data_IF_366399740961
#
_entry.id   IF_366399740961
#
_cell.length_a   1.000
_cell.length_b   1.000
_cell.length_c   1.000
_cell.angle_alpha   90.00
_cell.angle_beta   90.00
_cell.angle_gamma   90.00
#
_symmetry.space_group_name_H-M   'P 1'
#
loop_
_entity.id
_entity.type
_entity.pdbx_description
1 polymer ?
#
# COMPACT_ATOMS: atom_id res chain seq x y z
N UNK A 1 -22.21 6.74 8.66
CA UNK A 1 -21.42 5.60 8.78
C UNK A 1 -20.20 5.88 8.23
N UNK A 2 -19.25 6.05 8.23
CA UNK A 2 -17.98 5.78 7.34
C UNK A 2 -18.46 5.16 6.56
N UNK A 3 -17.32 5.35 5.28
CA UNK A 3 -17.07 4.83 4.18
C UNK A 3 -16.40 3.39 3.85
N UNK A 4 -15.17 3.93 5.16
CA UNK A 4 -14.37 2.53 5.33
C UNK A 4 -13.37 3.10 6.57
N UNK A 5 -12.64 2.35 7.64
CA UNK A 5 -12.25 2.29 8.63
C UNK A 5 -10.69 2.27 8.27
N UNK A 6 -9.72 3.47 8.57
CA UNK A 6 -8.42 3.31 8.54
C UNK A 6 -7.68 3.16 9.82
N UNK A 7 -7.55 2.60 10.96
CA UNK A 7 -7.05 2.35 12.25
C UNK A 7 -5.37 3.43 12.08
N UNK A 8 -5.01 3.28 11.30
CA UNK A 8 -3.69 3.88 11.11
C UNK A 8 -3.58 5.10 10.28
N UNK A 9 -4.16 5.16 9.72
CA UNK A 9 -3.99 6.28 8.57
C UNK A 9 -3.44 7.96 9.89
N UNK A 10 -4.34 8.28 11.02
CA UNK A 10 -4.11 9.22 12.05
C UNK A 10 -2.28 8.86 12.18
N UNK A 11 -1.67 8.22 12.00
CA UNK A 11 -0.45 7.95 12.54
C UNK A 11 0.55 8.49 11.55
N UNK A 12 0.29 8.47 10.26
CA UNK A 12 1.08 8.89 9.06
C UNK A 12 0.40 10.07 8.49
N UNK A 13 -0.16 11.24 9.37
CA UNK A 13 -0.33 12.27 9.23
C UNK A 13 0.76 13.61 8.90
N UNK A 14 1.76 12.98 9.99
CA UNK A 14 2.99 13.86 10.57
C UNK A 14 3.83 13.78 8.77
N UNK A 15 3.91 13.17 7.89
CA UNK A 15 4.59 12.65 6.59
C UNK A 15 4.07 13.88 5.62
N UNK A 16 2.57 13.70 5.78
CA UNK A 16 1.74 14.23 4.69
C UNK A 16 2.45 15.81 5.02
N UNK A 17 2.33 16.66 5.98
CA UNK A 17 2.84 18.13 6.69
C UNK A 17 4.47 17.92 6.26
N UNK A 18 4.90 17.02 6.20
CA UNK A 18 6.92 17.58 6.14
C UNK A 18 6.78 17.32 4.38
N UNK A 19 5.97 16.72 3.79
CA UNK A 19 5.95 16.81 2.25
C UNK A 19 5.51 18.16 1.84
N UNK A 20 4.13 18.66 2.41
CA UNK A 20 3.71 19.64 1.91
C UNK A 20 4.43 21.35 1.88
N UNK A 21 5.54 21.21 3.02
CA UNK A 21 6.60 22.20 2.73
C UNK A 21 6.95 22.47 1.71
N UNK A 22 7.03 21.72 0.30
CA UNK A 22 8.19 21.91 -0.37
C UNK A 22 7.45 22.61 -1.63
N UNK A 23 5.76 22.58 -1.89
CA UNK A 23 5.35 22.83 -2.84
C UNK A 23 3.79 23.35 -2.70
N UNK A 24 3.74 24.89 -2.70
CA UNK A 24 2.73 25.54 -2.89
C UNK A 24 2.13 25.73 -3.75
N UNK A 25 1.95 25.10 -5.01
CA UNK A 25 1.34 25.36 -5.53
C UNK A 25 0.57 23.90 -6.65
N UNK A 26 0.80 22.75 -5.49
CA UNK A 26 -0.24 21.35 -6.25
C UNK A 26 -1.25 21.63 -5.15
N UNK A 27 -1.79 22.68 -4.21
CA UNK A 27 -3.19 22.50 -3.96
C UNK A 27 -4.38 22.09 -4.69
N UNK A 28 -4.18 22.52 -6.15
CA UNK A 28 -5.55 22.67 -6.60
C UNK A 28 -5.74 21.03 -7.62
N UNK A 29 -4.57 20.29 -7.74
CA UNK A 29 -4.18 18.82 -8.32
C UNK A 29 -4.59 17.89 -7.41
N UNK A 30 -4.84 18.10 -5.75
CA UNK A 30 -5.13 17.22 -5.25
C UNK A 30 -6.29 16.48 -5.36
N UNK A 31 -6.62 15.43 -5.35
CA UNK A 31 -8.05 14.97 -5.08
C UNK A 31 -8.70 15.51 -4.03
N UNK A 32 -10.14 15.88 -4.32
CA UNK A 32 -10.76 15.93 -2.87
C UNK A 32 -10.57 15.35 -1.24
N UNK A 33 -10.26 15.41 -0.43
CA UNK A 33 -10.63 14.50 0.43
C UNK A 33 -11.98 13.15 0.75
N UNK A 34 -12.94 13.80 -0.17
CA UNK A 34 -14.48 13.19 -0.92
C UNK A 34 -13.58 11.99 -1.77
N UNK A 35 -12.84 12.16 -2.86
CA UNK A 35 -12.04 11.65 -4.14
C UNK A 35 -11.51 10.57 -3.27
N UNK A 36 -10.30 10.96 -2.73
CA UNK A 36 -9.86 10.16 -1.67
C UNK A 36 -10.76 8.63 -0.74
N UNK A 37 -11.25 9.56 -0.14
CA UNK A 37 -12.38 7.89 0.31
C UNK A 37 -13.22 7.38 -0.73
N UNK A 38 -13.37 7.61 -1.66
CA UNK A 38 -14.39 7.21 -2.58
C UNK A 38 -13.43 6.30 -2.74
N UNK A 39 -12.11 6.57 -3.62
CA UNK A 39 -11.25 5.86 -4.19
C UNK A 39 -10.66 5.04 -3.35
N UNK A 40 -10.30 4.98 -2.22
CA UNK A 40 -9.97 3.89 -1.60
C UNK A 40 -10.82 3.01 -0.66
N UNK A 41 -12.55 3.47 -0.55
CA UNK A 41 -12.99 2.58 -0.89
C UNK A 41 -13.39 1.45 -1.89
N UNK A 42 -13.43 1.99 -3.00
CA UNK A 42 -13.53 1.44 -4.33
C UNK A 42 -12.30 0.44 -4.46
N UNK A 43 -10.97 0.61 -4.16
CA UNK A 43 -10.25 -0.55 -4.34
C UNK A 43 -9.86 -1.38 -3.41
N UNK A 44 -10.02 -0.99 -2.09
CA UNK A 44 -10.21 -2.34 -1.21
C UNK A 44 -11.71 -3.32 -1.15
N UNK A 45 -12.82 -2.57 -1.80
CA UNK A 45 -14.09 -3.19 -2.03
C UNK A 45 -13.86 -4.43 -3.07
N UNK A 46 -12.75 -3.37 -3.84
CA UNK A 46 -12.88 -4.19 -5.36
C UNK A 46 -11.61 -5.46 -5.57
N UNK A 47 -10.48 -5.26 -4.06
CA UNK A 47 -9.60 -5.91 -3.61
C UNK A 47 -9.65 -7.53 -3.33
N UNK A 48 -10.82 -7.00 -2.14
CA UNK A 48 -11.44 -8.27 -1.42
C UNK A 48 -11.90 -9.02 -1.85
N UNK A 49 -13.28 -8.37 -3.43
CA UNK A 49 -13.88 -8.87 -4.09
C UNK A 49 -13.05 -10.17 -4.87
N UNK A 50 -12.27 -9.68 -4.99
CA UNK A 50 -11.50 -10.51 -6.10
C UNK A 50 -10.57 -11.39 -5.55
N UNK A 51 -9.99 -11.02 -4.56
CA UNK A 51 -9.82 -12.17 -3.65
C UNK A 51 -10.36 -13.10 -2.92
N UNK A 52 -11.84 -13.02 -3.15
CA UNK A 52 -13.07 -13.94 -2.38
C UNK A 52 -13.20 -14.51 -3.47
N UNK A 53 -12.68 -14.57 -4.75
CA UNK A 53 -13.42 -15.37 -5.82
C UNK A 53 -12.46 -15.93 -6.30
N UNK A 54 -10.99 -16.05 -6.03
CA UNK A 54 -9.65 -17.40 -6.22
C UNK A 54 -8.99 -17.39 -5.53
N UNK A 55 -8.84 -18.55 -4.84
CA UNK A 55 -7.38 -18.90 -4.27
C UNK A 55 -6.04 -19.10 -5.02
N UNK A 56 -5.66 -17.87 -6.40
CA UNK A 56 -4.72 -18.87 -6.82
C UNK A 56 -4.17 -16.77 -6.42
N UNK A 57 -4.27 -15.72 -6.34
CA UNK A 57 -3.74 -14.53 -6.15
C UNK A 57 -3.39 -14.67 -4.57
N UNK A 58 -2.08 -14.46 -4.67
CA UNK A 58 -0.80 -14.98 -3.44
C UNK A 58 -0.04 -13.84 -4.03
N UNK A 59 -0.09 -13.09 -5.03
CA UNK A 59 1.13 -11.84 -5.15
C UNK A 59 0.21 -10.53 -5.14
N UNK A 60 0.32 -9.54 -4.40
CA UNK A 60 -0.67 -8.87 -4.51
C UNK A 60 0.69 -7.15 -4.79
N UNK A 61 0.65 -6.41 -5.47
CA UNK A 61 1.45 -5.43 -5.92
C UNK A 61 1.20 -4.09 -5.55
N UNK A 62 1.47 -3.38 -4.87
CA UNK A 62 1.12 -2.15 -4.59
C UNK A 62 1.93 -1.17 -4.81
N UNK A 63 1.80 -0.07 -5.77
CA UNK A 63 2.61 0.69 -6.01
C UNK A 63 1.87 1.87 -5.67
N UNK A 64 2.37 2.59 -4.90
CA UNK A 64 2.01 3.54 -3.95
C UNK A 64 3.15 4.86 -3.91
N UNK A 65 2.35 6.04 -2.99
CA UNK A 65 2.97 6.95 -2.46
C UNK A 65 3.57 6.50 -1.50
N UNK A 66 3.83 5.07 -0.69
CA UNK A 66 4.90 4.78 0.19
C UNK A 66 4.26 4.85 1.87
N UNK A 67 2.77 5.58 1.96
CA UNK A 67 1.96 5.51 3.19
C UNK A 67 0.44 4.26 3.04
N UNK A 68 0.97 3.72 2.36
CA UNK A 68 -0.74 2.76 1.98
C UNK A 68 -0.83 1.75 3.28
N UNK A 69 -1.80 2.03 3.73
CA UNK A 69 -2.09 1.19 5.57
C UNK A 69 -2.59 -0.31 5.13
N UNK A 70 -2.95 -0.64 3.60
CA UNK A 70 -3.78 -2.15 3.22
C UNK A 70 -3.29 -3.44 3.84
N UNK A 71 -1.83 -3.29 3.80
CA UNK A 71 -1.48 -4.34 4.26
C UNK A 71 -1.43 -5.04 5.52
N UNK A 72 -1.70 -3.95 6.58
CA UNK A 72 -1.93 -3.65 8.11
C UNK A 72 -3.64 -4.09 8.25
N UNK A 73 -4.32 -3.65 7.46
CA UNK A 73 -6.02 -3.49 7.73
C UNK A 73 -6.79 -4.08 6.93
N UNK A 74 -6.57 -4.71 5.93
CA UNK A 74 -7.13 -5.44 4.87
C UNK A 74 -6.58 -7.16 5.42
N UNK A 75 -7.88 -7.96 5.28
CA UNK A 75 -7.63 -9.66 5.35
C UNK A 75 -6.89 -10.08 3.61
N UNK A 76 -6.00 -10.81 4.22
CA UNK A 76 -5.17 -11.38 2.91
C UNK A 76 -5.48 -12.79 3.27
N UNK A 77 -5.47 -13.81 2.36
CA UNK A 77 -4.92 -14.81 1.74
C UNK A 77 -4.23 -15.38 2.59
N UNK A 78 -3.99 -16.78 3.67
CA UNK A 78 -2.68 -16.82 3.91
C UNK A 78 -1.67 -17.44 2.78
N UNK A 79 -0.32 -17.41 3.39
CA UNK A 79 0.50 -17.38 2.31
C UNK A 79 0.84 -16.10 1.24
N UNK A 80 0.20 -15.22 1.69
CA UNK A 80 -0.09 -13.90 0.78
C UNK A 80 1.40 -13.45 1.06
N UNK A 81 2.35 -12.75 -0.71
CA UNK A 81 3.50 -12.20 -0.48
C UNK A 81 2.82 -10.60 -1.13
N UNK A 82 2.83 -9.56 -0.30
CA UNK A 82 2.44 -7.95 -0.64
C UNK A 82 4.03 -7.46 -1.28
N UNK A 83 4.12 -6.65 -2.22
CA UNK A 83 4.84 -5.72 -2.28
C UNK A 83 4.93 -4.78 -2.65
N UNK A 84 5.12 -4.17 -1.83
CA UNK A 84 5.46 -2.58 -1.46
C UNK A 84 6.29 -1.70 -2.25
N UNK A 85 6.02 -1.47 -3.54
CA UNK A 85 6.34 0.29 -4.59
C UNK A 85 6.35 1.25 -4.64
N UNK A 86 7.18 1.92 -3.93
CA UNK A 86 6.78 3.33 -3.58
C UNK A 86 8.62 3.71 -3.14
N UNK A 87 8.63 5.33 -3.21
CA UNK A 87 9.35 6.00 -2.55
C UNK A 87 10.18 5.48 -1.33
N UNK A 88 11.24 4.82 -1.63
CA UNK A 88 12.07 4.59 0.26
C UNK A 88 11.93 4.98 1.23
N UNK A 89 12.31 6.45 1.01
CA UNK A 89 12.07 6.97 1.87
C UNK A 89 11.14 7.52 2.73
N UNK A 90 10.39 7.34 2.40
CA UNK A 90 8.79 7.46 2.75
C UNK A 90 7.94 6.09 3.68
N UNK A 91 8.23 5.16 2.93
CA UNK A 91 8.37 3.51 3.20
C UNK A 91 8.97 3.52 4.35
N UNK A 92 10.33 3.79 5.13
CA UNK A 92 11.18 3.81 6.02
C UNK A 92 10.69 4.22 6.83
N UNK A 93 10.16 5.53 6.75
CA UNK A 93 9.65 6.26 8.31
C UNK A 93 8.19 5.82 8.04
N UNK A 94 7.17 5.40 7.46
CA UNK A 94 6.00 4.94 7.55
C UNK A 94 5.51 4.12 8.38
N UNK A 95 6.57 2.92 7.61
CA UNK A 95 7.04 1.29 8.48
C UNK A 95 7.06 1.39 9.76
N UNK A 96 8.07 2.35 10.05
CA UNK A 96 8.70 2.64 11.43
C UNK A 96 7.47 3.02 12.16
N UNK A 97 6.48 4.33 12.26
CA UNK A 97 5.79 4.70 12.69
C UNK A 97 4.53 3.71 13.07
N UNK A 98 4.09 3.19 11.68
CA UNK A 98 2.95 1.37 12.09
C UNK A 98 3.56 0.96 13.29
N UNK A 99 4.53 0.23 12.71
CA UNK A 99 5.74 -0.77 13.92
C UNK A 99 5.17 0.22 14.71
N UNK A 100 5.53 1.22 15.17
CA UNK A 100 5.07 2.14 16.47
C UNK A 100 3.98 1.85 17.19
N UNK A 101 2.82 1.91 16.29
CA UNK A 101 1.23 2.02 16.51
C UNK A 101 0.84 0.62 16.83
N UNK A 102 1.90 -0.73 16.40
CA UNK A 102 1.61 -2.13 16.67
C UNK A 102 0.77 -2.21 15.47
N UNK A 103 0.66 -1.77 14.52
CA UNK A 103 0.42 -2.42 12.93
C UNK A 103 0.91 -3.69 12.91
N UNK A 104 0.14 -4.77 12.27
CA UNK A 104 1.06 -6.20 12.43
C UNK A 104 0.47 -6.62 10.91
N UNK A 105 1.30 -7.00 9.91
CA UNK A 105 1.11 -7.87 9.03
C UNK A 105 0.21 -9.02 9.57
N UNK A 106 -1.11 -9.82 8.66
CA UNK A 106 -1.42 -10.75 9.08
C UNK A 106 -0.51 -12.08 9.38
N UNK A 107 -0.77 -12.74 9.76
CA UNK A 107 0.05 -14.40 10.54
C UNK A 107 -0.18 -14.92 8.93
N UNK A 108 1.01 -15.47 8.61
CA UNK A 108 1.28 -15.87 7.48
C UNK A 108 1.54 -15.16 5.87
N UNK A 109 1.25 -13.94 6.30
CA UNK A 109 1.98 -12.99 5.46
C UNK A 109 2.99 -12.70 5.11
N UNK A 110 3.46 -11.64 4.51
CA UNK A 110 4.97 -11.12 4.13
C UNK A 110 4.73 -10.05 3.42
N UNK A 111 5.47 -8.79 3.54
CA UNK A 111 5.61 -7.11 3.34
C UNK A 111 6.76 -7.15 2.94
N UNK A 112 7.14 -7.11 1.57
CA UNK A 112 8.59 -6.66 1.21
C UNK A 112 8.34 -5.32 0.24
N UNK A 113 9.42 -4.80 0.30
CA UNK A 113 9.76 -3.42 -0.18
C UNK A 113 10.44 -3.38 -1.01
N UNK A 114 10.20 -2.66 -2.55
CA UNK A 114 11.24 -2.32 -3.54
C UNK A 114 10.97 -1.19 -3.80
N UNK A 115 11.82 0.22 -3.25
CA UNK A 115 12.01 1.20 -4.09
C UNK A 115 11.73 1.58 -5.68
N UNK A 116 10.96 2.77 -5.44
CA UNK A 116 10.46 2.98 -7.09
C UNK A 116 11.62 3.72 -7.42
N UNK A 117 12.68 4.00 -6.65
CA UNK A 117 13.65 4.77 -7.56
C UNK A 117 14.57 3.95 -8.11
N UNK A 118 14.26 2.52 -7.81
CA UNK A 118 15.59 1.29 -8.44
C UNK A 118 15.21 1.60 -9.57
N UNK A 119 16.46 1.35 -10.65
CA UNK A 119 16.52 1.25 -12.24
C UNK A 119 16.08 0.38 -12.66
N UNK A 120 16.11 -0.88 -11.94
CA UNK A 120 14.79 -1.99 -12.58
C UNK A 120 14.23 -2.90 -11.30
N UNK A 121 12.52 -1.86 -11.41
CA UNK A 121 11.76 -2.73 -10.55
C UNK A 121 11.97 -3.93 -10.89
N UNK A 122 12.08 -4.46 -12.13
CA UNK A 122 11.72 -6.24 -12.13
C UNK A 122 12.21 -7.08 -11.52
N UNK A 123 13.73 -6.58 -11.93
CA UNK A 123 14.74 -7.51 -10.70
C UNK A 123 14.63 -7.29 -9.18
N UNK A 124 14.36 -6.20 -9.00
CA UNK A 124 13.89 -5.50 -7.19
C UNK A 124 12.95 -6.81 -6.76
N UNK A 125 11.94 -6.80 -7.65
CA UNK A 125 10.50 -7.45 -7.02
C UNK A 125 10.68 -9.20 -7.55
N UNK A 126 11.78 -9.60 -8.39
CA UNK A 126 12.48 -11.07 -8.52
C UNK A 126 13.44 -11.07 -7.56
N UNK A 127 14.01 -10.38 -6.93
CA UNK A 127 14.91 -11.39 -5.93
C UNK A 127 14.10 -10.97 -4.56
N UNK A 128 12.75 -10.08 -4.45
CA UNK A 128 11.86 -10.17 -3.41
C UNK A 128 10.62 -11.67 -3.53
N UNK A 129 11.10 -12.38 -4.25
CA UNK A 129 10.45 -13.35 -4.49
C UNK A 129 9.24 -13.65 -5.41
N UNK A 130 9.03 -12.21 -6.72
CA UNK A 130 7.97 -11.91 -7.64
C UNK A 130 8.02 -13.14 -8.72
N UNK A 131 7.11 -13.66 -8.85
CA UNK A 131 7.32 -14.60 -10.09
C UNK A 131 5.93 -13.98 -11.44
N UNK A 132 6.35 -13.47 -12.29
CA UNK A 132 5.56 -13.06 -13.89
C UNK A 132 4.88 -14.41 -14.04
N UNK A 133 5.30 -15.71 -13.86
CA UNK A 133 4.36 -16.80 -14.20
C UNK A 133 3.16 -17.35 -13.51
N UNK A 134 3.20 -16.74 -12.40
CA UNK A 134 2.05 -16.90 -11.34
C UNK A 134 0.92 -15.77 -11.42
N UNK A 135 -0.28 -15.65 -11.17
CA UNK A 135 -1.20 -14.71 -11.02
C UNK A 135 -0.81 -13.69 -10.14
N UNK A 136 -0.82 -12.32 -10.35
CA UNK A 136 -0.86 -11.15 -9.36
C UNK A 136 -1.86 -10.23 -9.49
N UNK A 137 -1.91 -9.60 -8.04
CA UNK A 137 -3.06 -8.46 -8.35
C UNK A 137 -2.12 -7.37 -8.42
N UNK A 138 -2.22 -5.97 -8.94
CA UNK A 138 -1.71 -4.92 -9.04
C UNK A 138 -2.94 -3.78 -8.65
N UNK A 139 -2.17 -3.00 -7.71
CA UNK A 139 -2.83 -1.51 -6.99
C UNK A 139 -2.45 -0.76 -7.56
N UNK A 140 -2.54 0.07 -8.35
CA UNK A 140 -1.96 1.79 -8.80
C UNK A 140 -2.56 2.66 -8.31
N UNK A 141 -2.00 3.65 -7.40
CA UNK A 141 -3.22 4.82 -7.09
C UNK A 141 -2.30 5.97 -6.80
#
# INVERSE_FOLDING_TARGET
>A
DPLFIDPYAAVLLSLDVADQTSESLVSHLMPSAEHYRLTTRYLDDTLQHLISRSDNFRQIVLLTDGMDTRPYRLSWPKMSIMYDVSPGRIFSTAAQQLRGAGAKIPRNCVLFHTPLESPDLQEGLCKNGFNGNRPSLWVLQ
#
